data_IF_506960800877
#
_entry.id   IF_506960800877
#
_cell.length_a   1.000
_cell.length_b   1.000
_cell.length_c   1.000
_cell.angle_alpha   90.00
_cell.angle_beta   90.00
_cell.angle_gamma   90.00
#
_symmetry.space_group_name_H-M   'P 1'
#
loop_
_entity.id
_entity.type
_entity.pdbx_description
1 polymer ?
#
# COMPACT_ATOMS: atom_id res chain seq x y z
N UNK A 1 -19.74 -10.94 -2.99
CA UNK A 1 -17.81 -10.81 -2.72
C UNK A 1 -17.79 -12.20 -2.21
N UNK A 2 -17.37 -12.49 -0.71
CA UNK A 2 -17.74 -13.71 -0.34
C UNK A 2 -17.59 -15.04 -0.65
N UNK A 3 -19.03 -15.31 -1.23
CA UNK A 3 -19.41 -16.03 -1.88
C UNK A 3 -18.84 -16.58 -3.07
N UNK A 4 -18.36 -15.97 -4.21
CA UNK A 4 -17.66 -15.66 -5.33
C UNK A 4 -16.14 -16.21 -4.83
N UNK A 5 -15.60 -15.74 -4.15
CA UNK A 5 -14.40 -16.45 -3.40
C UNK A 5 -14.54 -18.02 -3.41
N UNK A 6 -15.34 -17.85 -2.03
CA UNK A 6 -15.43 -19.54 -1.69
C UNK A 6 -15.51 -20.05 -3.06
N UNK A 7 -16.45 -19.98 -4.07
CA UNK A 7 -16.81 -20.48 -5.22
C UNK A 7 -15.36 -20.76 -6.04
N UNK A 8 -14.16 -19.87 -6.22
CA UNK A 8 -13.14 -20.34 -6.77
C UNK A 8 -13.63 -19.14 -7.72
N UNK A 9 -14.51 -18.01 -7.63
CA UNK A 9 -14.71 -16.95 -8.42
C UNK A 9 -13.66 -15.80 -8.23
N UNK A 10 -13.02 -15.48 -9.35
CA UNK A 10 -12.28 -14.67 -8.75
C UNK A 10 -12.62 -13.26 -9.53
N UNK A 11 -13.23 -13.33 -10.65
CA UNK A 11 -13.61 -12.10 -11.54
C UNK A 11 -15.36 -11.69 -11.03
N UNK A 12 -15.43 -10.50 -10.59
CA UNK A 12 -16.68 -9.91 -10.14
C UNK A 12 -17.10 -8.76 -10.91
N UNK A 13 -18.54 -8.44 -11.40
CA UNK A 13 -18.62 -7.24 -11.98
C UNK A 13 -19.98 -6.89 -11.37
N UNK A 14 -20.04 -5.27 -11.08
CA UNK A 14 -21.64 -4.65 -10.66
C UNK A 14 -21.18 -3.33 -11.52
N UNK A 15 -22.30 -2.18 -11.07
CA UNK A 15 -22.15 -1.58 -11.95
C UNK A 15 -21.38 -0.06 -11.13
N UNK A 16 -21.24 0.03 -9.74
CA UNK A 16 -20.74 0.68 -8.97
C UNK A 16 -20.80 0.13 -7.63
N UNK A 17 -19.75 0.54 -6.46
CA UNK A 17 -19.60 -0.24 -5.60
C UNK A 17 -20.40 0.61 -4.36
N UNK A 18 -20.62 0.44 -3.37
CA UNK A 18 -21.23 0.93 -2.40
C UNK A 18 -19.66 1.76 -1.76
N UNK A 19 -19.55 2.50 -0.95
CA UNK A 19 -18.52 3.17 -0.62
C UNK A 19 -18.89 4.22 1.20
N UNK A 20 -18.28 5.20 1.43
CA UNK A 20 -18.30 6.03 2.43
C UNK A 20 -19.49 6.83 1.74
N UNK A 21 -20.58 7.26 3.14
CA UNK A 21 -21.91 8.20 2.07
C UNK A 21 -21.25 10.23 2.70
N UNK A 22 -21.85 10.68 1.90
CA UNK A 22 -21.43 11.99 2.34
C UNK A 22 -21.93 12.35 3.66
N UNK A 23 -21.02 13.17 4.49
CA UNK A 23 -21.43 13.34 5.88
C UNK A 23 -20.74 12.17 6.83
N UNK A 24 -20.12 11.21 6.28
CA UNK A 24 -19.82 9.82 7.14
C UNK A 24 -18.96 10.47 8.39
N UNK A 25 -18.21 11.45 8.20
CA UNK A 25 -17.36 12.04 9.15
C UNK A 25 -18.32 12.39 10.83
N UNK A 26 -19.30 12.39 10.40
CA UNK A 26 -20.74 12.59 11.54
C UNK A 26 -21.66 11.51 12.12
N UNK A 27 -21.88 10.64 10.70
CA UNK A 27 -22.87 9.99 10.87
C UNK A 27 -22.33 8.14 10.44
N UNK A 28 -21.31 8.16 10.40
CA UNK A 28 -20.13 6.93 10.33
C UNK A 28 -20.44 6.08 9.12
N UNK A 29 -21.71 6.60 8.15
CA UNK A 29 -22.23 5.85 7.06
C UNK A 29 -21.49 5.44 6.00
N UNK A 30 -20.75 4.00 6.50
CA UNK A 30 -19.91 3.83 5.66
C UNK A 30 -20.53 2.30 5.02
N UNK A 31 -20.52 1.83 3.85
CA UNK A 31 -20.34 0.63 3.21
C UNK A 31 -19.88 -0.69 3.57
N UNK A 32 -20.39 -2.29 4.04
CA UNK A 32 -19.89 -3.18 4.45
C UNK A 32 -18.91 -3.68 3.42
N UNK A 33 -19.10 -3.45 1.77
CA UNK A 33 -18.63 -3.84 0.55
C UNK A 33 -16.87 -3.35 0.96
N UNK A 34 -16.96 -1.99 1.62
CA UNK A 34 -15.37 -1.50 1.45
C UNK A 34 -14.35 -2.73 2.63
N UNK A 35 -15.10 -3.58 3.81
CA UNK A 35 -14.44 -4.13 4.71
C UNK A 35 -14.84 -5.62 4.15
N UNK A 36 -15.74 -5.57 3.55
CA UNK A 36 -15.62 -7.10 2.41
C UNK A 36 -14.77 -7.43 1.40
N UNK A 37 -14.20 -6.05 0.83
CA UNK A 37 -12.93 -6.05 -0.20
C UNK A 37 -11.74 -5.86 0.45
N UNK A 38 -11.31 -5.75 1.63
CA UNK A 38 -10.12 -5.61 2.52
C UNK A 38 -10.23 -7.36 2.75
N UNK A 39 -10.78 -8.40 2.62
CA UNK A 39 -10.72 -8.94 3.39
C UNK A 39 -11.16 -10.64 2.30
N UNK A 40 -11.56 -10.10 1.28
CA UNK A 40 -11.74 -11.19 0.25
C UNK A 40 -11.18 -10.86 -1.21
N UNK A 41 -10.11 -11.55 -1.62
CA UNK A 41 -8.99 -11.95 -2.44
C UNK A 41 -9.71 -11.97 -3.79
N UNK A 42 -10.77 -11.07 -4.45
CA UNK A 42 -11.23 -11.00 -5.75
C UNK A 42 -11.17 -9.82 -6.05
N UNK A 43 -10.98 -9.83 -7.71
CA UNK A 43 -11.26 -8.36 -8.53
C UNK A 43 -12.36 -7.59 -8.74
N UNK A 44 -13.05 -6.67 -8.19
CA UNK A 44 -14.56 -6.57 -8.63
C UNK A 44 -14.12 -5.11 -9.71
N UNK A 45 -14.61 -5.55 -10.87
CA UNK A 45 -14.72 -4.65 -12.66
C UNK A 45 -16.24 -3.54 -12.10
N UNK A 46 -16.11 -2.37 -11.87
CA UNK A 46 -17.05 -1.15 -11.68
C UNK A 46 -16.67 -0.07 -12.22
N UNK A 47 -17.79 1.37 -12.29
CA UNK A 47 -17.63 2.13 -12.65
C UNK A 47 -17.74 3.54 -12.05
N UNK A 48 -16.31 2.67 -10.70
CA UNK A 48 -15.81 3.24 -9.66
C UNK A 48 -17.37 3.18 -8.35
N UNK A 49 -17.58 4.46 -7.70
CA UNK A 49 -18.24 4.60 -6.78
C UNK A 49 -19.35 4.96 -6.89
N UNK A 50 -20.63 4.30 -6.58
CA UNK A 50 -21.88 5.21 -6.30
C UNK A 50 -21.83 6.21 -6.25
N UNK A 51 -22.45 7.50 -7.05
CA UNK A 51 -22.28 8.79 -7.55
C UNK A 51 -23.41 9.78 -6.33
N UNK A 52 -24.47 9.02 -5.33
CA UNK A 52 -24.56 9.20 -4.64
C UNK A 52 -23.82 9.55 -3.10
N UNK A 53 -22.41 9.16 -3.07
CA UNK A 53 -21.63 8.57 -1.97
C UNK A 53 -20.22 9.73 -2.27
N UNK A 54 -19.34 9.79 -1.22
CA UNK A 54 -18.29 10.21 -1.40
C UNK A 54 -17.09 9.63 -2.11
N UNK A 55 -16.68 10.13 -3.35
CA UNK A 55 -16.03 9.22 -3.52
C UNK A 55 -14.63 9.28 -3.16
N UNK A 56 -14.12 10.66 -3.10
CA UNK A 56 -12.76 10.77 -1.99
C UNK A 56 -12.40 9.86 -1.01
N UNK A 57 -13.29 10.15 -0.15
CA UNK A 57 -13.23 9.17 1.17
C UNK A 57 -13.18 7.82 0.65
N UNK A 58 -14.45 7.79 0.14
CA UNK A 58 -14.16 6.11 -0.46
C UNK A 58 -12.50 5.17 -0.57
N UNK A 59 -11.85 6.30 -1.79
CA UNK A 59 -10.95 5.41 -2.24
C UNK A 59 -9.86 5.45 -1.25
N UNK A 60 -9.78 6.75 -0.68
CA UNK A 60 -8.52 6.88 1.18
C UNK A 60 -9.08 6.13 2.24
N UNK A 61 -10.37 5.75 2.05
CA UNK A 61 -10.87 4.07 2.59
C UNK A 61 -10.03 2.50 2.47
N UNK A 62 -10.26 2.70 0.80
CA UNK A 62 -9.94 1.43 0.35
C UNK A 62 -8.23 1.48 0.25
N UNK A 63 -7.33 2.80 0.25
CA UNK A 63 -6.17 2.88 0.35
C UNK A 63 -5.56 2.38 1.86
N UNK A 64 -6.11 2.81 2.59
CA UNK A 64 -5.72 2.59 4.42
C UNK A 64 -6.32 0.88 4.46
N UNK A 65 -7.12 0.20 3.77
CA UNK A 65 -7.17 -0.83 3.90
C UNK A 65 -6.56 -1.83 2.65
N UNK A 66 -5.35 -1.43 2.01
CA UNK A 66 -4.86 -2.15 1.07
C UNK A 66 -5.48 -2.29 0.16
N UNK A 67 -6.65 -2.03 -0.44
CA UNK A 67 -7.31 -2.38 -1.47
C UNK A 67 -7.45 -1.43 -2.33
N UNK A 68 -6.35 -2.33 -3.70
CA UNK A 68 -5.75 -1.90 -4.69
C UNK A 68 -6.85 -1.35 -5.55
N UNK A 69 -6.78 -0.09 -6.02
CA UNK A 69 -8.02 0.64 -6.90
C UNK A 69 -7.34 0.81 -8.59
N UNK A 70 -7.38 0.19 -9.35
CA UNK A 70 -6.59 -0.01 -10.88
C UNK A 70 -7.84 0.94 -11.53
N UNK A 71 -7.27 1.98 -12.07
CA UNK A 71 -8.30 2.55 -13.19
C UNK A 71 -7.98 2.31 -14.88
N UNK A 72 -8.84 1.35 -15.02
CA UNK A 72 -8.90 1.14 -16.84
C UNK A 72 -9.10 2.16 -17.87
N UNK A 73 -7.87 2.94 -18.12
CA UNK A 73 -8.04 4.16 -18.70
C UNK A 73 -6.52 4.73 -18.92
N UNK A 74 -6.60 5.44 -20.08
CA UNK A 74 -5.80 6.16 -20.61
C UNK A 74 -4.77 7.51 -19.15
N UNK A 75 -5.51 7.88 -18.31
CA UNK A 75 -5.50 8.73 -17.38
C UNK A 75 -5.89 8.25 -15.87
N UNK A 76 -4.67 8.41 -15.01
CA UNK A 76 -5.37 7.86 -13.65
C UNK A 76 -6.22 8.96 -12.76
N UNK A 77 -7.79 8.90 -13.46
CA UNK A 77 -8.72 9.84 -12.21
C UNK A 77 -9.81 8.75 -12.47
N UNK A 78 -10.27 8.57 -11.45
CA UNK A 78 -11.13 7.10 -10.74
C UNK A 78 -12.85 7.85 -11.45
N UNK A 79 -13.47 6.94 -11.80
CA UNK A 79 -14.78 7.64 -12.59
C UNK A 79 -15.51 7.34 -11.30
N UNK A 80 -16.43 8.55 -11.19
CA UNK A 80 -17.85 8.90 -11.04
C UNK A 80 -19.01 8.16 -11.13
N UNK A 81 -19.10 7.10 -11.58
CA UNK A 81 -19.95 5.95 -11.62
C UNK A 81 -20.82 6.90 -13.33
N UNK A 82 -21.90 7.69 -12.70
CA UNK A 82 -22.53 8.11 -14.14
C UNK A 82 -21.29 9.49 -14.68
N UNK A 83 -20.29 9.99 -14.31
CA UNK A 83 -19.44 10.60 -14.80
C UNK A 83 -18.37 9.97 -14.94
N UNK A 84 -17.59 10.20 -16.47
CA UNK A 84 -16.48 9.44 -16.42
C UNK A 84 -15.06 9.37 -16.05
N UNK A 85 -15.01 10.77 -15.52
CA UNK A 85 -13.93 11.54 -14.75
C UNK A 85 -14.58 11.93 -13.19
N UNK A 86 -14.01 12.27 -12.34
CA UNK A 86 -14.18 12.78 -10.66
C UNK A 86 -13.01 13.55 -10.29
N UNK A 87 -12.73 13.92 -9.06
CA UNK A 87 -11.39 14.42 -8.34
C UNK A 87 -10.48 13.54 -7.97
N UNK A 88 -11.03 12.20 -7.79
CA UNK A 88 -10.50 11.40 -6.89
C UNK A 88 -9.11 10.75 -8.14
N UNK A 89 -8.26 10.13 -7.05
CA UNK A 89 -7.22 8.93 -8.48
C UNK A 89 -7.49 7.45 -7.55
N UNK A 90 -6.94 6.90 -8.67
CA UNK A 90 -7.01 5.16 -8.60
C UNK A 90 -5.22 5.09 -7.69
N UNK A 91 -4.73 4.14 -7.41
CA UNK A 91 -3.23 3.97 -6.92
C UNK A 91 -1.95 4.06 -8.25
N UNK A 92 -3.58 3.56 -9.48
CA UNK A 92 -2.69 3.77 -10.67
C UNK A 92 -3.07 3.45 -11.93
N UNK A 93 -3.06 3.89 -12.97
CA UNK A 93 -3.87 3.27 -14.44
C UNK A 93 -3.48 2.35 -15.52
N UNK A 94 -3.81 1.67 -16.28
CA UNK A 94 -3.60 0.87 -17.53
C UNK A 94 -4.61 0.80 -18.76
N UNK A 95 -4.46 0.48 -19.68
CA UNK A 95 -5.36 -0.02 -20.71
C UNK A 95 -5.59 -1.04 -20.88
N UNK A 96 -4.58 -2.07 -20.36
CA UNK A 96 -4.26 -3.41 -21.07
C UNK A 96 -4.08 -4.30 -19.72
N UNK A 97 -5.54 -4.61 -20.33
CA UNK A 97 -6.05 -5.80 -18.95
C UNK A 97 -5.26 -7.05 -18.98
N UNK A 98 -3.77 -7.72 -19.32
CA UNK A 98 -2.85 -8.52 -19.61
C UNK A 98 -2.12 -7.78 -17.74
N UNK A 99 -1.47 -6.39 -17.54
CA UNK A 99 -1.37 -6.05 -16.66
C UNK A 99 -2.06 -5.70 -15.34
N UNK A 100 -3.57 -5.67 -15.42
CA UNK A 100 -4.24 -6.25 -14.26
C UNK A 100 -4.20 -7.68 -13.95
N UNK A 101 -4.20 -8.91 -14.85
CA UNK A 101 -4.24 -10.23 -14.71
C UNK A 101 -2.72 -10.55 -13.90
N UNK A 102 -1.79 -9.75 -14.32
CA UNK A 102 -0.08 -9.70 -13.92
C UNK A 102 -0.67 -9.41 -11.92
N UNK A 103 -0.95 -8.40 -12.24
CA UNK A 103 -1.31 -7.94 -10.71
C UNK A 103 -2.00 -9.14 -9.58
N UNK A 104 -3.39 -9.34 -10.39
CA UNK A 104 -3.85 -10.65 -9.37
C UNK A 104 -2.98 -11.59 -9.55
N UNK A 105 -2.31 -12.28 -9.72
CA UNK A 105 -1.13 -13.14 -9.58
C UNK A 105 -0.35 -12.69 -8.67
N UNK A 106 0.06 -11.59 -9.17
CA UNK A 106 1.43 -11.51 -7.69
C UNK A 106 0.55 -11.45 -6.83
N UNK A 107 -0.27 -10.38 -6.45
CA UNK A 107 -1.46 -10.69 -4.95
C UNK A 107 -1.41 -12.12 -4.66
N UNK A 108 -2.55 -12.87 -5.47
CA UNK A 108 -2.31 -13.85 -4.86
C UNK A 108 -0.95 -14.98 -4.67
N UNK A 109 -0.33 -14.63 -5.31
CA UNK A 109 1.63 -15.00 -4.79
C UNK A 109 2.23 -14.61 -3.56
N UNK A 110 1.34 -13.45 -3.30
CA UNK A 110 2.46 -13.32 -1.99
C UNK A 110 1.23 -13.05 -0.68
N UNK A 111 0.25 -13.68 -1.43
CA UNK A 111 -0.68 -13.91 -0.22
C UNK A 111 -1.29 -12.75 0.23
N UNK A 112 -1.40 -11.98 -0.31
CA UNK A 112 -2.25 -10.56 0.10
C UNK A 112 -3.37 -11.35 -0.32
N UNK A 113 -4.62 -10.92 0.97
CA UNK A 113 -6.01 -11.50 1.16
C UNK A 113 -6.74 -10.10 0.63
N UNK A 114 -6.66 -8.75 0.44
CA UNK A 114 -6.87 -7.59 -0.16
C UNK A 114 -7.74 -7.99 -1.05
N UNK A 115 -9.05 -7.64 -2.02
CA UNK A 115 -9.13 -7.73 -3.40
C UNK A 115 -8.87 -6.26 -4.02
N UNK A 116 -9.53 -6.75 -5.25
CA UNK A 116 -8.79 -5.21 -6.25
C UNK A 116 -9.89 -4.42 -7.03
N UNK A 117 -10.49 -2.98 -7.19
CA UNK A 117 -11.30 -2.61 -7.94
C UNK A 117 -9.96 -2.02 -8.96
N UNK A 118 -10.95 -2.64 -10.47
CA UNK A 118 -10.72 -2.26 -11.68
C UNK A 118 -11.86 -1.43 -11.94
N UNK A 119 -11.49 -0.32 -12.27
CA UNK A 119 -12.27 0.70 -12.13
C UNK A 119 -12.89 1.84 -13.92
N UNK A 120 -13.84 1.18 -14.16
CA UNK A 120 -13.93 1.22 -15.56
C UNK A 120 -14.26 2.45 -15.62
N UNK A 121 -14.24 3.67 -16.42
CA UNK A 121 -15.20 5.04 -17.25
C UNK A 121 -16.30 4.30 -17.96
N UNK A 122 -17.35 5.03 -17.76
CA UNK A 122 -18.40 4.68 -18.47
C UNK A 122 -17.62 5.23 -20.14
N UNK A 123 -18.39 4.18 -20.98
CA UNK A 123 -17.62 4.83 -23.00
C UNK A 123 -18.34 6.29 -23.25
N UNK A 124 -17.38 6.38 -24.07
CA UNK A 124 -17.04 7.92 -24.35
C UNK A 124 -18.10 8.65 -24.99
N UNK A 125 -19.31 7.70 -25.29
CA UNK A 125 -20.25 8.12 -26.32
C UNK A 125 -21.33 8.08 -25.65
N UNK A 126 -21.20 8.31 -24.09
CA UNK A 126 -22.23 8.52 -23.27
C UNK A 126 -21.87 9.61 -22.07
N UNK A 127 -20.93 10.14 -22.66
CA UNK A 127 -20.59 11.34 -21.30
C UNK A 127 -21.38 12.10 -21.28
N UNK A 128 -21.73 12.66 -21.91
CA UNK A 128 -22.84 13.71 -22.15
C UNK A 128 -24.33 13.73 -21.39
N UNK A 129 -24.67 12.68 -21.68
CA UNK A 129 -25.95 11.63 -20.74
C UNK A 129 -25.34 11.71 -19.15
N UNK A 130 -23.99 10.77 -19.48
CA UNK A 130 -23.96 10.92 -17.92
C UNK A 130 -23.54 12.31 -16.76
N UNK A 131 -22.64 12.98 -17.59
CA UNK A 131 -22.56 14.47 -17.01
C UNK A 131 -24.39 14.49 -16.83
N UNK A 132 -25.63 14.95 -17.18
CA UNK A 132 -26.71 15.40 -17.37
C UNK A 132 -27.43 14.70 -16.07
N UNK A 133 -26.97 13.03 -15.85
CA UNK A 133 -27.57 12.55 -14.70
C UNK A 133 -26.84 12.94 -13.25
N UNK A 134 -25.37 13.20 -13.64
CA UNK A 134 -24.96 13.69 -12.37
C UNK A 134 -25.24 14.87 -11.94
N UNK A 135 -25.42 15.55 -12.54
CA UNK A 135 -26.01 17.17 -12.28
C UNK A 135 -27.49 17.19 -11.75
N UNK A 136 -28.14 15.89 -12.06
CA UNK A 136 -29.55 15.28 -11.20
C UNK A 136 -29.36 14.71 -10.23
N UNK A 137 -28.16 13.77 -9.50
CA UNK A 137 -27.86 13.04 -8.52
C UNK A 137 -27.29 14.23 -7.59
N UNK A 138 -26.58 15.18 -7.85
CA UNK A 138 -26.28 16.50 -6.72
C UNK A 138 -27.29 17.59 -6.54
N UNK A 139 -28.20 17.90 -7.53
CA UNK A 139 -29.53 18.54 -7.17
C UNK A 139 -29.76 17.31 -6.15
N UNK A 140 -30.28 16.12 -6.03
CA UNK A 140 -31.64 15.31 -5.22
C UNK A 140 -30.42 15.48 -4.21
N UNK A 141 -29.30 15.28 -3.73
CA UNK A 141 -28.72 15.03 -2.85
C UNK A 141 -28.63 16.78 -2.25
N UNK A 142 -28.50 17.53 -2.88
CA UNK A 142 -29.07 18.67 -2.12
C UNK A 142 -30.39 19.30 -1.08
N UNK A 143 -31.16 18.71 -2.04
CA UNK A 143 -32.74 18.72 -1.47
C UNK A 143 -32.92 17.85 -0.34
N UNK A 144 -32.08 16.40 -0.47
CA UNK A 144 -32.45 15.79 0.52
C UNK A 144 -31.67 16.33 2.02
N UNK A 145 -30.44 17.07 1.29
CA UNK A 145 -30.18 17.90 2.85
C UNK A 145 -31.17 18.85 3.44
N UNK A 146 -31.68 19.57 2.50
CA UNK A 146 -32.23 20.67 2.97
C UNK A 146 -33.57 19.93 3.47
N UNK A 147 -33.94 18.79 3.25
CA UNK A 147 -35.72 18.30 3.84
C UNK A 147 -35.04 17.69 5.03
N UNK A 148 -33.47 17.96 4.92
CA UNK A 148 -33.32 16.47 6.58
C UNK A 148 -33.74 15.03 6.26
N UNK A 149 -33.28 14.85 5.51
CA UNK A 149 -33.60 13.09 4.59
C UNK A 149 -32.49 12.60 5.31
N UNK A 150 -32.60 11.45 6.68
CA UNK A 150 -31.19 10.85 6.96
C UNK A 150 -31.18 9.09 6.78
N UNK A 151 -30.20 8.76 6.80
CA UNK A 151 -29.87 7.49 7.40
C UNK A 151 -30.85 6.72 5.91
N UNK A 152 -31.53 5.57 6.33
CA UNK A 152 -32.21 4.58 5.52
C UNK A 152 -33.07 5.29 4.91
N UNK A 153 -33.45 6.56 4.91
CA UNK A 153 -34.35 7.16 3.87
C UNK A 153 -33.53 7.62 2.73
N UNK A 154 -32.25 8.19 2.90
CA UNK A 154 -31.34 8.75 1.97
C UNK A 154 -31.51 8.29 0.28
N UNK A 155 -31.02 6.78 0.40
CA UNK A 155 -31.30 5.88 -0.79
C UNK A 155 -32.10 5.80 -1.43
N UNK A 156 -33.42 5.84 -0.70
CA UNK A 156 -35.04 5.50 -1.55
C UNK A 156 -35.21 6.72 -2.49
N UNK A 157 -34.67 8.10 -1.30
CA UNK A 157 -35.01 9.40 -1.81
C UNK A 157 -34.47 9.69 -3.06
N UNK A 158 -32.62 9.48 -2.86
CA UNK A 158 -32.36 9.90 -4.16
C UNK A 158 -32.51 9.19 -5.61
N UNK A 159 -32.88 8.00 -5.44
CA UNK A 159 -33.13 7.40 -6.76
C UNK A 159 -34.69 7.62 -7.30
N UNK A 160 -35.52 7.69 -6.32
CA UNK A 160 -37.33 8.34 -6.79
C UNK A 160 -36.50 10.01 -7.72
N UNK A 161 -35.88 10.36 -6.67
CA UNK A 161 -36.02 11.81 -7.32
C UNK A 161 -34.71 12.22 -8.53
N UNK A 162 -33.70 11.04 -8.50
CA UNK A 162 -32.61 11.05 -9.83
C UNK A 162 -33.76 10.70 -11.02
N UNK A 163 -34.73 9.82 -10.89
CA UNK A 163 -34.99 9.08 -11.97
C UNK A 163 -36.38 9.60 -11.99
N UNK A 164 -36.93 11.11 -11.38
CA UNK A 164 -38.29 12.01 -11.74
C UNK A 164 -37.59 13.22 -12.96
N UNK A 165 -36.23 13.41 -12.09
CA UNK A 165 -34.66 14.57 -12.90
C UNK A 165 -34.42 14.55 -14.11
N UNK A 166 -34.58 13.23 -14.22
CA UNK A 166 -34.17 12.20 -15.26
C UNK A 166 -34.95 11.92 -16.72
N UNK A 167 -36.12 11.76 -16.15
CA UNK A 167 -37.18 11.02 -16.93
C UNK A 167 -36.82 9.84 -17.13
N UNK A 168 -35.93 9.06 -16.39
CA UNK A 168 -35.81 7.47 -16.97
C UNK A 168 -34.34 7.46 -17.08
N UNK A 169 -33.89 7.87 -17.98
CA UNK A 169 -32.42 8.13 -18.93
C UNK A 169 -31.43 7.67 -17.42
N UNK A 170 -31.48 7.61 -16.38
CA UNK A 170 -30.44 7.15 -15.44
C UNK A 170 -30.62 5.67 -15.26
N UNK A 171 -32.05 5.13 -15.86
CA UNK A 171 -31.51 3.57 -15.51
C UNK A 171 -31.47 3.44 -16.84
N UNK A 172 -31.26 3.80 -18.10
CA UNK A 172 -31.01 3.27 -19.48
C UNK A 172 -29.57 3.05 -19.43
N UNK A 173 -28.77 3.97 -18.93
CA UNK A 173 -27.49 4.95 -18.56
C UNK A 173 -26.43 3.44 -17.94
N UNK A 174 -27.73 3.51 -16.54
CA UNK A 174 -27.12 2.40 -15.98
C UNK A 174 -26.89 0.98 -16.35
N UNK A 175 -27.51 0.16 -17.22
CA UNK A 175 -27.92 -0.43 -18.04
C UNK A 175 -26.32 -0.67 -18.67
N UNK A 176 -26.40 -0.05 -19.64
CA UNK A 176 -25.45 0.40 -20.74
C UNK A 176 -23.98 0.43 -19.87
N UNK A 177 -23.85 0.78 -18.62
CA UNK A 177 -22.55 1.12 -18.06
C UNK A 177 -22.71 -0.36 -17.20
N UNK A 178 -23.75 -1.34 -17.05
CA UNK A 178 -23.23 -2.87 -16.50
C UNK A 178 -22.79 -3.45 -17.27
N UNK A 179 -23.97 -3.40 -18.41
CA UNK A 179 -23.02 -3.69 -19.90
C UNK A 179 -21.72 -3.92 -20.29
N UNK A 180 -20.88 -2.63 -20.04
CA UNK A 180 -19.55 -2.41 -20.25
C UNK A 180 -18.92 -2.89 -19.32
N UNK A 181 -19.04 -2.72 -17.97
CA UNK A 181 -18.27 -3.42 -16.62
C UNK A 181 -18.52 -5.15 -16.96
N UNK A 182 -19.30 -5.62 -17.33
CA UNK A 182 -20.00 -7.17 -17.41
C UNK A 182 -18.77 -7.75 -18.96
N UNK A 183 -18.61 -6.75 -20.03
CA UNK A 183 -17.71 -6.90 -20.92
C UNK A 183 -16.41 -6.84 -20.87
N UNK A 184 -15.81 -6.10 -20.10
CA UNK A 184 -14.89 -5.95 -19.44
C UNK A 184 -13.86 -7.22 -18.75
N UNK A 185 -14.86 -7.32 -17.80
CA UNK A 185 -15.06 -8.18 -16.71
C UNK A 185 -14.97 -9.95 -17.51
N UNK A 186 -15.62 -9.84 -18.15
CA UNK A 186 -15.85 -11.75 -19.16
C UNK A 186 -14.31 -11.19 -20.36
N UNK A 187 -13.93 -9.97 -20.52
CA UNK A 187 -12.42 -10.30 -20.91
C UNK A 187 -10.92 -10.38 -19.96
N UNK A 188 -11.31 -9.85 -18.47
CA UNK A 188 -10.49 -10.18 -17.84
C UNK A 188 -10.20 -11.29 -16.88
N UNK A 189 -11.48 -12.19 -17.08
CA UNK A 189 -11.80 -13.11 -16.66
C UNK A 189 -11.46 -14.22 -17.72
N UNK A 190 -11.59 -14.11 -19.13
CA UNK A 190 -11.30 -15.40 -19.68
C UNK A 190 -9.67 -15.29 -19.90
N UNK A 191 -8.80 -13.72 -20.03
CA UNK A 191 -7.50 -14.21 -20.14
C UNK A 191 -6.54 -14.44 -18.59
N UNK A 192 -7.45 -14.22 -17.32
CA UNK A 192 -6.92 -14.77 -15.94
C UNK A 192 -7.37 -16.06 -16.14
N UNK A 193 -7.84 -16.84 -17.03
CA UNK A 193 -8.33 -18.60 -16.80
C UNK A 193 -6.78 -19.31 -17.87
N UNK A 194 -6.09 -18.47 -18.62
CA UNK A 194 -5.54 -18.31 -19.48
C UNK A 194 -3.99 -18.50 -18.99
N UNK A 195 -3.74 -17.80 -17.92
CA UNK A 195 -2.93 -17.50 -17.31
C UNK A 195 -1.76 -18.71 -16.57
N UNK A 196 -0.40 -18.52 -17.05
CA UNK A 196 0.51 -19.23 -16.41
C UNK A 196 1.44 -18.49 -15.46
N UNK A 197 1.06 -17.71 -14.76
CA UNK A 197 1.50 -16.67 -14.21
C UNK A 197 1.96 -17.38 -12.77
N UNK A 198 0.51 -17.57 -12.12
CA UNK A 198 0.41 -18.02 -10.93
C UNK A 198 0.87 -19.62 -10.89
N UNK A 199 1.54 -20.49 -11.80
CA UNK A 199 2.68 -21.41 -11.54
C UNK A 199 3.58 -21.00 -11.38
N UNK A 200 4.55 -19.73 -12.15
CA UNK A 200 5.83 -19.64 -11.74
C UNK A 200 6.20 -18.78 -10.71
N UNK A 201 4.71 -18.01 -9.82
CA UNK A 201 5.21 -17.50 -9.03
C UNK A 201 5.01 -18.37 -7.71
N UNK A 202 6.11 -19.65 -6.95
CA UNK A 202 5.77 -20.07 -5.79
C UNK A 202 6.64 -19.16 -4.93
N UNK A 203 5.53 -18.76 -3.89
CA UNK A 203 5.79 -17.78 -2.81
C UNK A 203 5.93 -19.53 -2.18
N UNK A 204 7.19 -20.23 -1.50
CA UNK A 204 7.39 -21.11 -1.17
C UNK A 204 7.29 -20.48 0.50
N UNK A 205 6.60 -21.17 1.05
CA UNK A 205 5.96 -20.66 2.24
C UNK A 205 7.09 -22.33 2.93
N UNK A 206 7.76 -22.11 3.23
CA UNK A 206 8.40 -23.74 4.10
C UNK A 206 7.83 -23.93 5.52
N UNK A 207 6.95 -24.54 5.18
CA UNK A 207 6.45 -25.49 6.09
C UNK A 207 7.33 -26.71 6.19
N UNK A 208 8.41 -26.61 7.16
CA UNK A 208 9.46 -27.44 7.38
C UNK A 208 8.94 -29.25 7.37
N UNK A 209 9.55 -29.43 6.54
CA UNK A 209 9.94 -31.09 6.96
C UNK A 209 11.28 -31.34 5.73
N UNK A 210 12.11 -30.70 6.43
CA UNK A 210 13.41 -31.34 5.74
C UNK A 210 15.09 -31.08 5.94
N UNK A 211 15.39 -32.26 6.57
CA UNK A 211 16.56 -32.33 7.89
C UNK A 211 17.77 -31.97 6.52
N UNK A 212 18.07 -30.73 6.12
CA UNK A 212 19.24 -30.49 5.26
C UNK A 212 19.59 -28.88 5.55
N UNK A 213 20.89 -28.74 6.30
CA UNK A 213 21.26 -27.37 6.08
C UNK A 213 20.75 -26.41 6.03
N UNK A 214 20.41 -25.40 7.09
CA UNK A 214 20.12 -24.42 6.95
C UNK A 214 20.92 -23.16 6.92
N UNK A 215 20.77 -22.48 5.61
CA UNK A 215 21.78 -21.83 5.27
C UNK A 215 21.73 -20.48 6.18
N UNK A 216 22.58 -19.60 6.78
CA UNK A 216 22.76 -18.93 7.91
C UNK A 216 22.52 -17.46 7.42
N UNK A 217 21.47 -17.11 7.88
CA UNK A 217 21.12 -15.56 7.70
C UNK A 217 22.13 -14.51 7.56
N UNK A 218 22.64 -13.84 6.61
CA UNK A 218 23.49 -12.76 6.45
C UNK A 218 23.10 -11.58 7.36
N UNK A 219 21.73 -11.53 6.95
CA UNK A 219 21.37 -10.43 7.98
C UNK A 219 19.98 -10.01 8.32
N UNK A 220 19.74 -9.76 9.69
CA UNK A 220 18.53 -9.88 10.23
C UNK A 220 17.95 -8.22 10.24
N UNK A 221 16.68 -8.00 9.93
CA UNK A 221 16.32 -6.66 9.66
C UNK A 221 14.81 -6.81 11.01
N UNK A 222 14.54 -6.09 11.91
CA UNK A 222 13.63 -5.67 12.97
C UNK A 222 12.61 -4.67 12.73
N UNK A 223 11.38 -4.70 12.52
CA UNK A 223 10.81 -3.20 12.18
C UNK A 223 11.50 -2.49 10.77
N UNK A 224 11.61 -2.52 10.17
CA UNK A 224 11.47 -1.80 8.93
C UNK A 224 10.50 -1.79 8.01
N UNK A 225 9.54 -1.91 7.93
CA UNK A 225 8.45 -2.12 7.12
C UNK A 225 7.59 -0.60 7.13
N UNK A 226 7.92 -0.32 5.95
CA UNK A 226 6.36 0.97 5.46
C UNK A 226 5.36 1.10 6.06
N UNK A 227 4.91 0.35 6.83
CA UNK A 227 3.71 0.08 7.40
C UNK A 227 4.04 0.66 9.37
N UNK A 228 3.37 1.79 9.18
CA UNK A 228 3.97 2.83 10.29
C UNK A 228 2.05 2.66 11.08
N UNK A 229 2.32 1.90 11.71
CA UNK A 229 1.64 1.36 13.22
C UNK A 229 2.29 1.19 14.29
N UNK A 230 1.93 2.47 15.17
CA UNK A 230 2.54 2.31 16.54
C UNK A 230 1.40 1.32 17.45
N UNK A 231 1.74 -0.13 17.13
CA UNK A 231 1.31 -1.03 18.28
C UNK A 231 2.27 -1.57 19.06
N UNK A 232 1.93 -0.42 20.19
CA UNK A 232 2.31 -0.81 21.89
C UNK A 232 2.11 -2.70 21.80
N UNK A 233 2.81 -3.75 21.18
CA UNK A 233 2.53 -4.98 21.87
C UNK A 233 3.74 -5.02 22.56
N UNK A 234 3.30 -5.87 23.77
CA UNK A 234 4.66 -6.83 24.62
C UNK A 234 5.70 -7.67 23.31
N UNK A 235 6.29 -6.69 22.99
CA UNK A 235 7.41 -7.38 21.95
C UNK A 235 8.64 -8.10 22.57
N UNK A 236 8.50 -8.11 24.02
CA UNK A 236 10.09 -8.54 24.08
C UNK A 236 9.86 -10.15 24.31
N UNK A 237 8.58 -10.53 24.52
CA UNK A 237 8.48 -12.10 24.25
C UNK A 237 8.43 -12.32 23.08
N UNK A 238 8.34 -12.04 21.76
CA UNK A 238 8.80 -12.19 20.78
C UNK A 238 10.48 -12.01 20.18
N UNK A 239 10.63 -11.16 20.53
CA UNK A 239 12.84 -11.19 19.99
C UNK A 239 13.21 -12.17 20.91
N UNK A 240 13.03 -12.84 22.09
CA UNK A 240 13.52 -14.03 22.41
C UNK A 240 13.33 -15.26 22.15
N UNK A 241 12.33 -15.38 21.31
CA UNK A 241 11.67 -16.59 20.36
C UNK A 241 12.55 -16.55 19.31
N UNK A 242 13.02 -15.61 18.42
CA UNK A 242 13.46 -15.69 17.35
C UNK A 242 15.44 -15.54 17.55
N UNK A 243 16.25 -15.80 18.91
CA UNK A 243 17.41 -15.60 19.26
C UNK A 243 18.08 -16.04 18.13
N UNK A 244 17.89 -17.10 17.55
CA UNK A 244 18.75 -18.18 16.74
C UNK A 244 18.73 -17.49 15.98
N UNK A 245 18.25 -16.82 15.12
CA UNK A 245 17.98 -16.18 13.89
C UNK A 245 19.27 -14.88 14.23
N UNK A 246 19.13 -13.84 14.91
CA UNK A 246 20.18 -12.67 15.49
C UNK A 246 21.34 -13.24 15.53
N UNK A 247 21.44 -14.63 16.33
CA UNK A 247 22.93 -15.22 16.60
C UNK A 247 23.70 -15.98 15.38
N UNK A 248 23.11 -15.99 14.24
CA UNK A 248 22.97 -16.21 13.15
C UNK A 248 23.65 -15.56 12.05
N UNK A 249 23.14 -13.79 12.18
CA UNK A 249 23.16 -12.94 11.49
C UNK A 249 24.77 -12.64 11.26
N UNK A 250 25.09 -11.65 10.17
CA UNK A 250 26.39 -10.59 10.16
C UNK A 250 26.05 -9.53 10.40
N UNK A 251 24.87 -9.10 10.43
CA UNK A 251 24.30 -7.82 10.61
C UNK A 251 23.06 -7.32 10.80
N UNK A 252 22.15 -7.28 12.07
CA UNK A 252 21.21 -6.93 12.77
C UNK A 252 21.03 -5.15 12.60
N UNK A 253 19.77 -5.04 11.41
CA UNK A 253 19.25 -4.29 11.33
C UNK A 253 17.64 -3.69 12.00
N UNK A 254 17.80 -2.18 12.35
CA UNK A 254 16.38 -1.90 12.92
C UNK A 254 16.16 -0.43 13.01
N UNK A 255 14.94 -0.38 12.98
CA UNK A 255 14.32 1.28 12.80
C UNK A 255 13.93 1.62 14.41
N UNK A 256 13.70 3.20 14.31
CA UNK A 256 13.32 3.71 15.77
C UNK A 256 11.95 3.29 16.43
N UNK A 257 11.24 2.51 15.32
CA UNK A 257 9.56 2.61 15.30
C UNK A 257 8.99 1.18 16.37
N UNK A 258 10.30 0.55 17.10
CA UNK A 258 10.06 -0.30 18.35
C UNK A 258 10.06 0.64 19.46
N UNK A 259 9.90 -0.34 20.77
CA UNK A 259 9.74 0.18 22.00
C UNK A 259 11.44 -0.03 22.23
N UNK A 260 11.29 0.97 23.49
CA UNK A 260 13.10 1.14 24.22
C UNK A 260 13.45 0.10 24.21
N UNK A 261 12.69 -0.70 25.48
CA UNK A 261 12.85 -2.31 25.98
C UNK A 261 13.59 -3.21 24.75
N UNK A 262 12.94 -3.18 23.65
CA UNK A 262 12.85 -4.25 22.28
C UNK A 262 14.60 -3.67 21.85
N UNK A 263 14.60 -2.24 21.41
CA UNK A 263 16.02 -1.86 21.18
C UNK A 263 17.00 -2.31 22.23
N UNK A 264 16.88 -2.05 23.47
CA UNK A 264 17.79 -2.72 24.67
C UNK A 264 17.71 -4.53 24.36
N UNK A 265 17.01 -4.48 23.96
CA UNK A 265 16.97 -6.59 23.76
C UNK A 265 18.14 -6.78 23.02
N UNK A 266 17.52 -6.36 21.67
CA UNK A 266 18.12 -6.23 20.05
C UNK A 266 19.91 -6.19 20.68
N UNK A 267 20.35 -4.67 20.97
CA UNK A 267 21.33 -4.43 21.27
C UNK A 267 22.31 -5.70 22.58
N UNK A 268 21.81 -6.24 23.49
CA UNK A 268 21.90 -7.18 24.16
C UNK A 268 22.58 -8.46 23.68
N UNK A 269 21.65 -9.06 22.89
CA UNK A 269 21.61 -10.14 22.01
C UNK A 269 22.64 -10.23 21.11
N UNK A 270 22.75 -8.84 20.02
CA UNK A 270 23.83 -8.72 19.35
C UNK A 270 25.20 -8.38 19.87
N UNK A 271 25.23 -7.73 20.77
CA UNK A 271 26.84 -7.84 21.96
C UNK A 271 26.99 -9.27 21.89
N UNK A 272 26.07 -9.68 22.85
CA UNK A 272 26.69 -11.26 22.96
C UNK A 272 26.89 -12.72 22.25
N UNK A 273 25.96 -12.14 20.85
CA UNK A 273 26.83 -13.42 19.46
C UNK A 273 27.81 -12.65 18.95
N UNK A 274 28.19 -11.28 19.66
CA UNK A 274 29.00 -10.71 18.07
C UNK A 274 28.87 -10.06 16.98
N UNK A 275 27.63 -9.68 16.88
CA UNK A 275 26.73 -9.08 15.48
C UNK A 275 26.65 -7.44 15.12
N UNK A 276 27.06 -7.30 14.01
CA UNK A 276 27.00 -6.15 14.00
C UNK A 276 25.56 -5.33 13.87
N UNK A 277 25.81 -4.26 14.15
CA UNK A 277 24.03 -3.72 14.20
C UNK A 277 24.05 -2.19 13.46
N UNK A 278 23.07 -2.13 13.06
CA UNK A 278 22.83 -0.95 12.05
C UNK A 278 21.49 -0.15 12.65
N UNK A 279 21.55 1.17 13.31
CA UNK A 279 20.13 1.55 13.86
C UNK A 279 19.95 2.75 12.89
N UNK A 280 18.34 3.03 12.26
CA UNK A 280 17.36 3.62 11.75
C UNK A 280 16.62 4.51 12.58
N UNK A 281 16.83 5.82 12.87
CA UNK A 281 16.12 7.01 13.80
C UNK A 281 15.11 7.03 13.69
N UNK A 282 14.41 7.21 12.34
CA UNK A 282 13.26 7.70 11.52
C UNK A 282 12.86 8.64 11.67
N UNK A 283 13.03 9.24 13.27
CA UNK A 283 12.83 10.45 14.17
C UNK A 283 13.83 11.39 14.98
N UNK A 284 13.89 12.41 15.55
CA UNK A 284 14.36 13.08 16.16
C UNK A 284 13.67 12.36 17.74
N UNK A 285 12.45 12.69 17.85
CA UNK A 285 12.13 11.64 19.31
C UNK A 285 12.25 10.11 19.29
N UNK A 286 12.40 9.10 18.21
CA UNK A 286 12.87 8.00 18.12
C UNK A 286 13.80 8.10 18.33
N UNK A 287 15.07 8.50 17.69
CA UNK A 287 16.15 8.18 17.99
C UNK A 287 16.67 8.69 19.53
N UNK A 288 16.13 9.24 20.75
CA UNK A 288 16.08 9.35 21.88
C UNK A 288 16.08 7.81 22.68
N UNK A 289 15.63 6.97 22.29
CA UNK A 289 15.61 5.70 22.38
C UNK A 289 16.97 5.18 22.79
N UNK A 290 17.69 5.03 21.87
CA UNK A 290 18.85 4.59 22.09
C UNK A 290 19.69 4.89 23.05
N UNK A 291 19.97 6.40 23.29
CA UNK A 291 19.86 7.15 24.44
C UNK A 291 19.85 6.52 25.64
N UNK A 292 18.78 6.49 25.88
CA UNK A 292 17.72 6.08 26.70
C UNK A 292 18.04 4.52 27.64
N UNK A 293 18.23 3.93 26.39
CA UNK A 293 18.70 2.55 26.70
C UNK A 293 20.05 2.08 26.57
N UNK A 294 21.20 3.33 26.65
CA UNK A 294 23.20 3.65 27.02
C UNK A 294 23.16 2.57 25.66
N UNK A 295 22.46 2.74 24.72
CA UNK A 295 22.80 1.73 23.17
C UNK A 295 23.89 2.04 22.29
N UNK A 296 24.01 2.90 22.55
CA UNK A 296 24.93 4.04 21.42
C UNK A 296 26.05 3.32 20.72
N UNK A 297 26.59 2.93 22.15
CA UNK A 297 28.53 2.12 21.99
C UNK A 297 28.14 0.59 21.75
N UNK A 298 27.24 0.40 20.84
CA UNK A 298 27.00 -1.18 20.78
C UNK A 298 26.61 -0.56 19.43
N UNK A 299 26.24 0.35 18.81
CA UNK A 299 25.57 0.24 17.17
C UNK A 299 26.78 0.65 16.24
N UNK A 300 27.05 0.12 15.28
CA UNK A 300 28.15 0.09 14.16
C UNK A 300 27.87 1.07 13.30
N UNK A 301 26.35 0.92 12.81
CA UNK A 301 25.96 1.73 11.76
C UNK A 301 25.03 2.64 12.11
N UNK A 302 25.19 4.03 11.75
CA UNK A 302 23.34 4.40 11.93
C UNK A 302 23.06 5.48 10.60
N UNK A 303 22.20 5.21 10.25
CA UNK A 303 21.71 6.42 8.80
C UNK A 303 20.65 7.20 9.17
N UNK A 304 21.46 8.11 10.38
CA UNK A 304 20.01 9.45 10.62
C UNK A 304 20.06 10.58 9.01
N UNK A 305 19.29 10.92 9.35
CA UNK A 305 19.01 12.48 8.42
C UNK A 305 20.01 13.57 9.23
N UNK A 306 19.94 15.18 8.69
CA UNK A 306 20.41 15.35 9.16
C UNK A 306 20.14 16.13 10.73
N UNK A 307 18.65 16.04 10.74
CA UNK A 307 17.95 16.57 12.21
C UNK A 307 18.49 15.91 12.79
N UNK A 308 18.56 14.66 12.67
CA UNK A 308 18.51 13.54 13.91
C UNK A 308 20.19 13.58 14.03
N UNK A 309 21.04 13.05 13.16
CA UNK A 309 22.71 13.64 13.37
C UNK A 309 22.43 14.89 13.94
N UNK A 310 22.03 15.80 13.90
CA UNK A 310 22.83 16.99 14.68
C UNK A 310 21.88 16.62 16.27
N UNK A 311 21.07 16.50 16.53
CA UNK A 311 20.66 16.23 17.41
C UNK A 311 21.14 14.78 18.62
N UNK A 312 21.61 14.14 18.14
CA UNK A 312 22.84 12.52 17.82
C UNK A 312 24.00 13.58 18.32
N UNK A 313 24.59 14.23 17.71
CA UNK A 313 25.78 14.75 18.10
C UNK A 313 25.72 15.81 19.31
N UNK A 314 24.65 16.49 19.30
CA UNK A 314 24.71 17.35 20.77
C UNK A 314 24.32 16.57 22.25
N UNK A 315 23.83 15.18 22.01
CA UNK A 315 23.77 14.33 23.31
C UNK A 315 24.68 13.36 23.50
N UNK A 316 25.37 13.01 22.40
CA UNK A 316 27.11 12.16 22.44
C UNK A 316 27.39 13.46 22.88
N UNK A 317 27.75 14.20 23.07
CA UNK A 317 28.86 16.17 23.49
C UNK A 317 29.74 15.23 22.75
N UNK A 318 29.92 14.68 21.34
CA UNK A 318 30.48 15.08 20.16
C UNK A 318 30.87 16.37 19.69
N UNK A 319 32.05 17.08 19.49
CA UNK A 319 32.60 18.25 18.22
C UNK A 319 32.48 17.41 17.01
N UNK A 320 32.14 18.18 15.94
CA UNK A 320 32.37 17.80 14.96
C UNK A 320 33.07 18.85 14.21
N UNK A 321 34.52 18.75 13.64
CA UNK A 321 35.66 19.52 13.38
C UNK A 321 35.61 19.96 11.87
N UNK A 322 35.06 19.13 10.69
CA UNK A 322 34.74 18.84 9.51
C UNK A 322 33.47 17.67 9.42
N UNK A 323 32.68 17.47 8.77
CA UNK A 323 31.94 16.14 7.82
C UNK A 323 30.58 17.07 7.01
N UNK A 324 30.51 16.22 6.10
CA UNK A 324 29.48 16.38 5.17
C UNK A 324 28.45 15.49 5.58
N UNK A 325 27.30 16.89 5.84
CA UNK A 325 25.82 16.08 6.09
C UNK A 325 24.95 16.34 5.18
N UNK A 326 24.44 15.45 4.77
CA UNK A 326 23.60 14.95 3.97
C UNK A 326 21.99 14.80 3.91
N UNK A 327 21.39 16.02 3.31
CA UNK A 327 20.07 16.10 4.00
C UNK A 327 19.45 15.46 2.85
N UNK A 328 18.10 14.52 3.50
CA UNK A 328 17.76 13.50 2.24
C UNK A 328 17.52 12.09 2.47
N UNK A 329 18.08 11.70 3.62
CA UNK A 329 18.31 10.45 3.51
C UNK A 329 16.97 9.09 3.43
N UNK A 330 16.19 8.95 2.20
CA UNK A 330 15.40 8.83 1.98
C UNK A 330 15.67 6.67 2.14
N UNK A 331 14.48 6.07 2.06
CA UNK A 331 14.56 4.44 2.50
C UNK A 331 15.21 4.16 1.26
N UNK A 332 15.10 4.67 0.39
CA UNK A 332 16.29 4.63 -0.89
C UNK A 332 17.66 3.99 -0.89
N UNK A 333 18.34 4.89 0.11
CA UNK A 333 19.67 4.29 0.80
C UNK A 333 20.14 3.23 1.23
N UNK A 334 19.14 3.16 2.59
CA UNK A 334 19.53 1.80 3.30
C UNK A 334 19.18 0.64 2.45
N UNK A 335 18.23 0.55 1.40
CA UNK A 335 17.94 -0.66 0.31
C UNK A 335 19.18 -0.51 -0.49
N UNK A 336 19.70 -0.07 -1.10
CA UNK A 336 21.00 0.05 -1.69
C UNK A 336 21.82 -0.52 -0.95
N UNK A 337 22.27 -0.09 0.15
CA UNK A 337 22.89 -0.38 1.13
C UNK A 337 23.11 -2.42 1.49
N UNK A 338 21.82 -2.09 1.61
CA UNK A 338 21.17 -3.86 2.36
C UNK A 338 21.48 -4.81 0.86
N UNK A 339 21.29 -4.52 -0.57
CA UNK A 339 21.53 -5.02 -1.60
C UNK A 339 23.04 -5.22 -1.56
N UNK A 340 23.63 -4.46 -1.40
CA UNK A 340 25.03 -4.61 -1.44
C UNK A 340 26.03 -5.40 -0.38
N UNK A 341 25.40 -5.42 0.49
CA UNK A 341 25.60 -6.60 1.82
C UNK A 341 25.03 -7.86 1.88
N UNK A 342 24.16 -8.12 1.08
CA UNK A 342 23.42 -9.33 0.75
C UNK A 342 24.18 -10.36 -0.04
N UNK A 343 24.50 -9.11 -1.53
CA UNK A 343 25.50 -9.72 -2.43
C UNK A 343 26.91 -9.71 -1.90
N UNK A 344 27.53 -9.52 -0.71
CA UNK A 344 28.32 -9.63 -0.13
C UNK A 344 29.74 -8.50 -0.67
N UNK A 345 29.42 -7.32 -1.09
CA UNK A 345 30.16 -6.22 -1.67
C UNK A 345 31.15 -5.49 -0.45
N UNK A 346 32.24 -5.07 -0.75
CA UNK A 346 32.55 -4.17 0.17
C UNK A 346 31.95 -3.30 0.98
N UNK A 347 32.08 -2.67 2.02
CA UNK A 347 30.78 -2.22 2.87
C UNK A 347 30.89 -0.39 1.68
N UNK A 348 32.36 0.15 1.54
CA UNK A 348 32.75 1.29 0.52
C UNK A 348 31.95 1.00 -0.61
N UNK A 349 31.64 0.00 -1.53
CA UNK A 349 30.73 -0.39 -2.18
C UNK A 349 29.26 -0.13 -2.45
N UNK A 350 29.19 -0.64 -1.03
CA UNK A 350 27.62 -0.95 -0.53
C UNK A 350 27.15 0.81 -0.43
N UNK A 351 27.77 1.05 0.58
CA UNK A 351 27.42 2.85 0.38
C UNK A 351 27.48 3.86 -1.26
N UNK A 352 28.17 3.47 -1.77
CA UNK A 352 28.10 4.21 -3.27
C UNK A 352 27.24 3.60 -4.10
N UNK A 353 26.50 2.18 -3.61
CA UNK A 353 25.51 1.91 -4.09
C UNK A 353 24.17 2.53 -3.40
N UNK A 354 24.32 2.56 -2.49
CA UNK A 354 23.18 3.27 -1.44
C UNK A 354 22.70 4.83 -1.74
N UNK A 355 24.31 5.57 -2.34
CA UNK A 355 24.20 7.23 -3.04
C UNK A 355 23.72 6.61 -4.14
N UNK A 356 23.85 5.60 -4.96
CA UNK A 356 23.20 6.01 -6.54
C UNK A 356 21.71 5.64 -6.28
N UNK A 357 21.21 4.66 -5.16
CA UNK A 357 19.43 4.39 -5.31
C UNK A 357 19.09 5.67 -4.27
N UNK A 358 19.97 6.67 -3.64
CA UNK A 358 18.86 7.83 -3.49
C UNK A 358 18.66 8.72 -4.52
N UNK A 359 19.85 8.97 -4.80
CA UNK A 359 19.99 10.20 -5.53
C UNK A 359 18.75 9.60 -6.95
N UNK A 360 18.76 8.63 -7.40
CA UNK A 360 17.68 8.03 -8.39
C UNK A 360 16.54 8.26 -7.65
N UNK A 361 16.03 8.00 -6.50
CA UNK A 361 15.12 8.38 -5.81
C UNK A 361 14.45 9.72 -5.77
N UNK A 362 15.43 10.65 -5.50
CA UNK A 362 15.13 11.65 -5.32
C UNK A 362 14.99 12.74 -6.68
N UNK A 363 15.26 12.29 -7.88
CA UNK A 363 15.46 12.40 -9.27
C UNK A 363 13.58 11.36 -9.92
N UNK A 364 13.07 10.58 -8.93
CA UNK A 364 11.62 10.43 -9.38
C UNK A 364 10.44 11.14 -8.53
N UNK A 365 9.36 10.90 -9.62
CA UNK A 365 8.05 11.42 -8.90
C UNK A 365 7.03 10.23 -8.41
N UNK A 366 7.93 8.57 -9.27
CA UNK A 366 7.33 7.66 -8.76
C UNK A 366 8.11 7.11 -7.53
N UNK A 367 7.12 6.17 -6.66
CA UNK A 367 7.48 6.30 -5.18
C UNK A 367 8.71 5.21 -5.46
N UNK A 368 9.05 4.19 -6.00
CA UNK A 368 10.21 3.69 -6.22
C UNK A 368 10.74 4.33 -7.59
N UNK A 369 11.92 4.40 -8.01
CA UNK A 369 12.19 5.11 -9.19
C UNK A 369 12.76 3.86 -10.07
N UNK A 370 11.78 4.00 -10.98
CA UNK A 370 12.00 2.67 -12.11
C UNK A 370 13.88 2.84 -12.53
N UNK A 371 14.57 3.81 -12.39
CA UNK A 371 16.25 3.55 -12.72
C UNK A 371 17.04 3.27 -11.20
N UNK A 372 16.11 2.34 -10.35
CA UNK A 372 16.90 1.39 -9.56
C UNK A 372 16.55 0.46 -9.60
N UNK A 373 17.53 -0.44 -10.52
CA UNK A 373 17.67 -1.82 -11.29
C UNK A 373 18.37 -2.35 -10.60
N UNK A 374 18.43 -3.65 -10.50
CA UNK A 374 19.76 -4.76 -9.79
C UNK A 374 21.14 -4.59 -10.88
N UNK A 375 21.06 -3.81 -11.77
CA UNK A 375 22.44 -3.49 -12.53
C UNK A 375 23.09 -2.57 -11.85
N UNK A 376 22.61 -1.65 -10.61
CA UNK A 376 23.27 -0.66 -9.77
C UNK A 376 24.45 -1.62 -8.65
N UNK A 377 23.72 -3.01 -8.81
CA UNK A 377 24.62 -3.73 -7.88
C UNK A 377 26.34 -3.81 -8.47
N UNK A 378 26.16 -4.10 -9.98
CA UNK A 378 27.17 -4.26 -10.97
C UNK A 378 27.91 -3.01 -11.08
N UNK A 379 27.05 -2.15 -11.18
CA UNK A 379 27.52 -0.64 -11.70
C UNK A 379 28.06 -0.10 -10.68
#
# INVERSE_FOLDING_TARGET
MFLANIAGIRVFATGGIGGVHRGAEQTFDVSADLLELSHTPLTVVCAGVKSILDISKTVEFLETHSVNCIVFGERNVFPGFFSRESHAKGQFNTENLAEVVEHIETSKALGLNAGMILACPIPKEMEDDGNAIEAAVQMALNEARIKGIQSKEVTPFLLSRVNELTCGASVKLNIALLENNARIAGKLASLLSKSKLGQNFRVVRDNGKDSEQKSKAKIVVVGATIIDFESITNEDVKISKHENVISSADFVFFDGNIPTETIRKILDLSAFYNRKVWFDPTSISKMRKIFDCEGMNQIQVVSPNANEFMDMVKRSRLRITHGIVFEGFDFSLNSGILAGLVNGLPLERCLQIGQACAARSLLSVETISPSISPEIISS
#
